data_IF_464785550808
#
_entry.id   IF_464785550808
#
_cell.length_a   1.000
_cell.length_b   1.000
_cell.length_c   1.000
_cell.angle_alpha   90.00
_cell.angle_beta   90.00
_cell.angle_gamma   90.00
#
_symmetry.space_group_name_H-M   'P 1'
#
loop_
_entity.id
_entity.type
_entity.pdbx_description
1 polymer ?
#
# COMPACT_ATOMS: atom_id res chain seq x y z
N UNK A 1 22.32 -0.01 -31.89
CA UNK A 1 23.32 -0.74 -33.06
C UNK A 1 22.44 -1.47 -34.38
N UNK A 2 21.77 -1.98 -34.29
CA UNK A 2 21.00 -3.03 -35.18
C UNK A 2 19.94 -1.85 -36.23
N UNK A 3 19.17 -0.83 -35.07
CA UNK A 3 18.72 0.08 -35.99
C UNK A 3 19.74 0.78 -36.95
N UNK A 4 21.07 1.31 -36.60
CA UNK A 4 22.28 1.87 -37.14
C UNK A 4 22.36 0.95 -38.63
N UNK A 5 22.41 -0.35 -38.30
CA UNK A 5 22.75 -0.92 -39.65
C UNK A 5 21.41 -1.23 -40.68
N UNK A 6 19.97 -0.92 -40.37
CA UNK A 6 19.48 -1.53 -41.18
C UNK A 6 18.88 0.35 -41.46
N UNK A 7 19.69 1.63 -41.31
CA UNK A 7 19.31 2.27 -41.80
C UNK A 7 17.73 3.54 -40.80
N UNK A 8 17.72 2.01 -39.66
CA UNK A 8 16.15 3.06 -39.32
C UNK A 8 16.63 3.67 -38.31
N UNK A 9 16.01 4.44 -37.72
CA UNK A 9 15.61 5.52 -36.32
C UNK A 9 14.66 4.71 -35.03
N UNK A 10 15.13 4.43 -34.47
CA UNK A 10 14.64 3.63 -33.28
C UNK A 10 15.04 5.33 -32.24
N UNK A 11 13.60 5.48 -31.34
CA UNK A 11 13.87 6.27 -30.15
C UNK A 11 13.50 5.16 -29.15
N UNK A 12 14.28 5.52 -27.97
CA UNK A 12 14.01 4.68 -26.54
C UNK A 12 13.44 5.59 -25.14
N UNK A 13 12.77 4.91 -25.05
CA UNK A 13 11.36 5.85 -24.00
C UNK A 13 11.91 5.11 -22.55
N UNK A 14 12.53 5.33 -21.68
CA UNK A 14 12.76 5.29 -20.63
C UNK A 14 11.45 5.81 -19.32
N UNK A 15 11.03 4.45 -18.97
CA UNK A 15 10.13 5.08 -17.87
C UNK A 15 10.70 4.39 -16.41
N UNK A 16 10.38 5.90 -16.07
CA UNK A 16 11.10 5.74 -14.47
C UNK A 16 9.95 5.30 -13.48
N UNK A 17 10.47 3.99 -12.79
CA UNK A 17 9.42 3.66 -11.57
C UNK A 17 8.71 4.67 -10.91
N UNK A 18 7.49 4.64 -10.84
CA UNK A 18 7.01 5.51 -9.86
C UNK A 18 7.08 5.21 -8.11
N UNK A 19 6.42 5.66 -7.25
CA UNK A 19 6.51 5.62 -5.85
C UNK A 19 5.85 4.36 -5.38
N UNK A 20 5.97 3.01 -4.51
CA UNK A 20 5.53 1.87 -4.85
C UNK A 20 5.12 1.55 -3.45
N UNK A 21 4.21 1.94 -3.02
CA UNK A 21 3.77 1.28 -1.52
C UNK A 21 3.66 0.43 -1.36
N UNK A 22 4.09 -0.28 -0.06
CA UNK A 22 3.70 -1.67 0.75
C UNK A 22 3.67 -1.60 1.80
N UNK A 23 3.03 -2.69 2.22
CA UNK A 23 2.43 -3.02 3.55
C UNK A 23 3.93 -3.48 4.24
N UNK A 24 3.74 -3.72 5.75
CA UNK A 24 5.64 -4.13 6.48
C UNK A 24 5.15 -5.20 6.34
N UNK A 25 6.69 -6.01 7.33
CA UNK A 25 6.57 -7.56 7.19
C UNK A 25 5.42 -8.33 8.36
N UNK A 26 4.65 -8.94 8.23
CA UNK A 26 3.93 -9.76 8.96
C UNK A 26 4.85 -10.98 9.34
N UNK A 27 4.75 -11.35 10.61
CA UNK A 27 5.37 -13.14 11.46
C UNK A 27 4.19 -14.43 10.32
N UNK A 28 3.35 -14.12 9.56
CA UNK A 28 2.86 -14.71 9.06
C UNK A 28 1.33 -14.23 8.06
N UNK A 29 0.62 -15.09 7.71
CA UNK A 29 -0.90 -14.66 6.70
C UNK A 29 -1.66 -13.91 8.33
N UNK A 30 -2.17 -12.85 7.93
CA UNK A 30 -3.11 -12.02 8.36
C UNK A 30 -4.23 -11.97 8.01
N UNK A 31 -5.46 -12.57 8.51
CA UNK A 31 -6.70 -12.81 7.69
C UNK A 31 -7.38 -11.59 8.08
N UNK A 32 -8.03 -11.15 7.01
CA UNK A 32 -8.74 -9.74 6.94
C UNK A 32 -10.55 -10.31 6.66
N UNK A 33 -10.90 -9.69 7.75
CA UNK A 33 -12.77 -10.59 6.79
C UNK A 33 -13.21 -9.31 6.93
N UNK A 34 -14.27 -8.87 6.23
CA UNK A 34 -15.28 -8.32 5.95
C UNK A 34 -16.06 -7.48 6.80
N UNK A 35 -15.77 -5.80 7.10
CA UNK A 35 -16.52 -5.41 8.13
C UNK A 35 -15.84 -5.25 9.14
N UNK A 36 -14.52 -5.75 9.55
CA UNK A 36 -13.85 -5.74 10.92
C UNK A 36 -12.90 -4.50 10.57
N UNK A 37 -12.98 -3.77 11.48
CA UNK A 37 -11.97 -2.76 11.77
C UNK A 37 -10.85 -2.78 11.72
N UNK A 38 -9.72 -2.34 11.30
CA UNK A 38 -8.17 -2.39 11.91
C UNK A 38 -7.61 -1.38 11.86
N UNK A 39 -6.67 -0.99 12.84
CA UNK A 39 -5.83 0.31 12.43
C UNK A 39 -4.71 0.44 10.95
N UNK A 40 -4.70 1.16 10.69
CA UNK A 40 -3.59 0.91 9.55
C UNK A 40 -2.76 2.21 9.56
N UNK A 41 -1.39 2.41 9.75
CA UNK A 41 -0.90 3.24 9.91
C UNK A 41 0.99 2.92 9.32
N UNK A 42 1.83 3.75 10.23
CA UNK A 42 2.97 3.92 9.90
C UNK A 42 4.10 2.91 11.24
N UNK A 43 4.91 2.31 11.06
CA UNK A 43 5.41 1.61 12.00
C UNK A 43 6.42 2.62 12.67
N UNK A 44 6.05 2.65 13.96
CA UNK A 44 7.00 3.24 15.33
C UNK A 44 8.02 2.46 15.48
N UNK A 45 8.55 1.60 15.22
CA UNK A 45 9.95 1.23 15.14
C UNK A 45 9.77 -0.17 14.71
N UNK A 46 10.72 -0.95 14.56
CA UNK A 46 11.30 -2.40 13.56
C UNK A 46 10.29 -3.45 13.78
N UNK A 47 9.90 -3.76 15.27
CA UNK A 47 8.46 -4.63 15.83
C UNK A 47 7.48 -4.35 15.44
N UNK A 48 6.71 -2.96 15.38
CA UNK A 48 5.54 -2.60 15.10
C UNK A 48 5.21 -3.40 13.53
N UNK A 49 5.29 -4.79 13.42
CA UNK A 49 4.74 -5.46 12.28
C UNK A 49 3.17 -5.92 11.81
N UNK A 50 3.13 -5.97 10.43
CA UNK A 50 1.21 -6.46 10.96
C UNK A 50 1.10 -7.77 11.94
N UNK A 51 -0.36 -7.14 12.37
CA UNK A 51 -0.84 -8.57 12.88
C UNK A 51 -2.40 -8.29 13.79
N UNK A 52 -3.00 -8.89 13.70
CA UNK A 52 -4.76 -8.76 13.84
C UNK A 52 -4.91 -7.56 14.30
N UNK A 53 -6.04 -6.75 13.57
CA UNK A 53 -6.28 -5.25 13.96
C UNK A 53 -5.59 -4.67 13.70
N UNK A 54 -4.20 -4.51 13.11
CA UNK A 54 -3.19 -3.59 12.38
C UNK A 54 -2.43 -4.00 11.56
N UNK A 55 -2.85 -3.05 10.47
CA UNK A 55 -1.70 -3.42 9.47
C UNK A 55 -0.76 -1.73 9.15
N UNK A 56 0.62 -1.78 9.21
CA UNK A 56 1.34 -1.30 9.07
C UNK A 56 2.16 -1.16 7.96
N UNK A 57 3.01 0.05 7.24
CA UNK A 57 3.42 0.80 6.38
C UNK A 57 4.92 1.52 6.70
N UNK A 58 6.11 0.86 6.29
CA UNK A 58 7.19 1.27 6.86
C UNK A 58 7.76 3.06 6.56
N UNK A 59 7.92 3.15 7.50
CA UNK A 59 8.51 4.84 7.61
C UNK A 59 9.27 5.52 6.35
N UNK A 60 8.61 5.65 5.37
CA UNK A 60 9.45 6.19 3.90
C UNK A 60 8.54 7.27 4.32
N UNK A 61 9.63 8.33 3.21
CA UNK A 61 8.70 9.85 2.99
C UNK A 61 7.44 9.54 2.29
N UNK A 62 7.54 8.74 1.03
CA UNK A 62 6.12 8.30 0.14
C UNK A 62 5.43 7.93 0.65
N UNK A 63 5.39 6.46 1.90
CA UNK A 63 4.15 6.26 2.50
C UNK A 63 3.51 6.98 3.72
N UNK A 64 4.85 7.94 4.22
CA UNK A 64 4.41 9.13 5.36
C UNK A 64 3.26 10.11 4.51
N UNK A 65 3.27 10.44 2.55
CA UNK A 65 2.85 11.04 2.38
C UNK A 65 1.80 10.65 2.36
N UNK A 66 1.52 9.35 1.66
CA UNK A 66 0.26 8.82 1.23
C UNK A 66 -0.86 8.74 2.65
N UNK A 67 -0.66 7.95 3.88
CA UNK A 67 -1.41 8.07 4.78
C UNK A 67 -1.73 10.05 5.44
N UNK A 68 -0.73 10.78 4.93
CA UNK A 68 -1.29 12.08 5.39
C UNK A 68 -2.35 12.21 4.06
N UNK A 69 -2.10 11.80 3.35
CA UNK A 69 -3.52 12.39 1.95
C UNK A 69 -4.71 11.73 1.78
N UNK A 70 -4.75 10.46 2.87
CA UNK A 70 -5.58 9.93 2.91
C UNK A 70 -7.20 10.85 4.11
N UNK A 71 -8.34 10.64 3.06
CA UNK A 71 -9.30 11.05 4.20
C UNK A 71 -10.54 10.09 4.54
N UNK A 72 -11.16 10.32 5.46
CA UNK A 72 -12.27 9.40 5.57
C UNK A 72 -13.21 9.17 4.17
N UNK A 73 -13.27 7.60 3.67
CA UNK A 73 -14.37 7.42 2.28
C UNK A 73 -12.84 6.59 1.22
N UNK A 74 -11.47 7.58 1.66
CA UNK A 74 -10.59 6.82 0.94
C UNK A 74 -10.03 5.60 0.37
N UNK A 75 -10.32 5.04 -0.14
CA UNK A 75 -10.07 3.22 -0.57
C UNK A 75 -8.45 2.89 -0.86
N UNK A 76 -8.28 2.06 -0.24
CA UNK A 76 -6.99 1.77 -0.03
C UNK A 76 -6.70 0.11 -0.73
N UNK A 77 -6.35 -0.22 -2.15
CA UNK A 77 -6.41 -1.38 -2.67
C UNK A 77 -5.07 -1.67 -1.88
N UNK A 78 -5.26 -3.25 -1.85
CA UNK A 78 -3.98 -4.17 -0.97
C UNK A 78 -4.00 -5.09 -2.28
N UNK A 79 -2.99 -5.57 -2.82
CA UNK A 79 -2.23 -6.64 -3.29
C UNK A 79 -3.16 -6.66 -4.87
N UNK A 80 -3.14 -5.38 -5.57
CA UNK A 80 -3.46 -4.90 -6.93
C UNK A 80 -4.76 -5.13 -6.88
N UNK A 81 -5.75 -4.86 -5.96
CA UNK A 81 -7.15 -4.80 -5.81
C UNK A 81 -7.88 -6.25 -5.71
N UNK A 82 -6.95 -6.90 -5.21
CA UNK A 82 -7.46 -8.63 -4.78
C UNK A 82 -8.23 -8.10 -2.75
N UNK A 83 -7.39 -7.25 -2.42
CA UNK A 83 -7.94 -6.98 -0.78
C UNK A 83 -8.61 -5.31 -0.49
N UNK A 84 -9.28 -5.12 -0.47
CA UNK A 84 -9.81 -3.81 0.01
C UNK A 84 -10.14 -3.03 1.42
N UNK A 85 -9.62 -2.11 1.69
CA UNK A 85 -9.87 -1.13 2.72
C UNK A 85 -10.17 0.10 2.78
N UNK A 86 -10.68 0.79 3.48
CA UNK A 86 -11.76 2.23 3.27
C UNK A 86 -11.71 2.86 4.77
N UNK A 87 -11.18 3.89 4.46
CA UNK A 87 -10.57 5.09 5.48
C UNK A 87 -12.12 5.35 6.08
N UNK A 88 -12.50 4.95 7.84
CA UNK A 88 -13.59 5.79 8.24
C UNK A 88 -12.87 6.86 9.44
N UNK A 89 -11.91 6.77 9.66
CA UNK A 89 -11.46 7.47 10.43
C UNK A 89 -10.00 8.27 10.51
N UNK A 90 -9.47 8.98 10.45
CA UNK A 90 -8.20 9.90 10.69
C UNK A 90 -7.99 10.06 12.13
N UNK A 91 -7.15 9.48 12.60
CA UNK A 91 -6.51 9.70 14.07
C UNK A 91 -5.37 10.13 13.96
N UNK A 92 -4.47 10.54 13.43
CA UNK A 92 -3.55 11.40 13.24
C UNK A 92 -2.70 11.19 11.43
N UNK A 93 -1.52 11.79 11.35
CA UNK A 93 -1.32 12.29 10.30
C UNK A 93 -0.24 10.70 9.94
N UNK A 94 -0.23 9.93 10.93
CA UNK A 94 0.39 8.47 10.84
C UNK A 94 -0.72 7.53 10.85
N UNK A 95 -1.79 7.50 11.44
CA UNK A 95 -2.62 6.55 12.05
C UNK A 95 -4.12 7.07 11.34
N UNK A 96 -4.98 5.59 10.92
CA UNK A 96 -5.98 5.73 10.47
C UNK A 96 -7.12 4.49 11.16
N UNK A 97 -8.03 4.32 10.74
CA UNK A 97 -8.99 3.25 10.93
C UNK A 97 -9.73 3.15 9.77
N UNK A 98 -9.28 2.01 9.76
CA UNK A 98 -9.82 1.27 7.93
C UNK A 98 -10.86 0.29 8.53
N UNK A 99 -12.38 0.38 7.62
CA UNK A 99 -12.94 -1.27 7.60
C UNK A 99 -12.54 -2.05 6.35
N UNK A 100 -12.65 -3.72 7.00
CA UNK A 100 -11.97 -4.01 5.58
C UNK A 100 -13.27 -4.53 4.41
N UNK A 101 -13.13 -3.34 3.65
CA UNK A 101 -14.19 -3.81 2.36
C UNK A 101 -14.23 -5.23 1.84
N UNK A 102 -12.72 -5.50 1.54
CA UNK A 102 -12.94 -7.05 0.87
C UNK A 102 -11.78 -7.88 1.41
N UNK A 103 -11.77 -8.59 2.05
CA UNK A 103 -10.79 -9.29 3.02
C UNK A 103 -10.31 -10.50 1.94
N UNK A 104 -9.29 -11.43 2.76
CA UNK A 104 -8.54 -12.00 2.17
C UNK A 104 -7.13 -12.47 3.34
N UNK A 105 -6.48 -13.25 2.80
CA UNK A 105 -4.92 -13.23 3.51
C UNK A 105 -4.03 -12.36 3.30
N UNK A 106 -3.69 -10.91 4.09
CA UNK A 106 -2.60 -10.75 3.78
C UNK A 106 -1.21 -10.82 4.66
N UNK A 107 -0.38 -10.98 3.40
CA UNK A 107 0.43 -11.81 3.65
C UNK A 107 1.74 -9.87 3.73
N UNK A 108 3.68 -10.39 3.98
CA UNK A 108 3.98 -9.19 4.00
C UNK A 108 4.26 -8.51 2.59
N UNK A 109 4.84 -7.20 2.60
CA UNK A 109 5.52 -6.35 1.58
C UNK A 109 4.23 -6.24 0.14
N UNK A 110 2.98 -6.64 0.45
CA UNK A 110 2.06 -6.31 -0.96
C UNK A 110 1.73 -4.92 -0.65
N UNK A 111 1.44 -4.99 -2.16
CA UNK A 111 1.50 -4.01 -2.50
C UNK A 111 0.18 -2.59 -2.20
N UNK A 112 0.48 -1.40 -1.75
CA UNK A 112 -1.30 -0.82 -1.88
C UNK A 112 -0.79 0.47 -2.65
N UNK A 113 -2.12 0.22 -3.35
CA UNK A 113 -2.52 1.48 -4.12
C UNK A 113 -3.73 2.37 -3.87
N UNK A 114 -3.94 3.61 -4.32
CA UNK A 114 -5.40 4.49 -4.33
C UNK A 114 -5.72 5.02 -5.78
N UNK A 115 -6.62 4.45 -5.81
CA UNK A 115 -7.28 4.08 -7.70
C UNK A 115 -8.17 5.70 -7.64
N UNK A 116 -8.28 6.43 -6.50
CA UNK A 116 -9.31 8.16 -6.80
C UNK A 116 -7.79 9.09 -6.13
#
# INVERSE_FOLDING_TARGET
KYAKEMGKKVECLGDLQGPKFRVAECEGAVPLTNGEIFEFGICKDDNDNIRPGRITMKPTVEQLALVRACQVGTVLLIEDGIMEVKVIEKVSDTELKVEIVRGGKLKARKGVNVPD
#
